data_IF_892652015729
#
_entry.id   IF_892652015729
#
_cell.length_a   1.000
_cell.length_b   1.000
_cell.length_c   1.000
_cell.angle_alpha   90.00
_cell.angle_beta   90.00
_cell.angle_gamma   90.00
#
_symmetry.space_group_name_H-M   'P 1'
#
loop_
_entity.id
_entity.type
_entity.pdbx_description
1 polymer ?
#
# COMPACT_ATOMS: atom_id res chain seq x y z
N UNK A 1 7.26 20.44 -4.54
CA UNK A 1 7.96 18.87 -4.11
C UNK A 1 6.78 18.53 -2.86
N UNK A 2 6.05 17.09 -3.31
CA UNK A 2 5.04 17.34 -2.16
C UNK A 2 5.73 16.02 -1.30
N UNK A 3 5.58 17.36 0.12
CA UNK A 3 5.74 16.58 1.35
C UNK A 3 5.17 15.44 1.29
N UNK A 4 5.58 14.26 2.12
CA UNK A 4 4.23 13.42 2.49
C UNK A 4 3.70 13.63 3.58
N UNK A 5 2.53 13.43 4.01
CA UNK A 5 1.58 13.27 5.14
C UNK A 5 2.36 12.55 6.13
N UNK A 6 2.12 13.38 7.80
CA UNK A 6 2.31 12.05 9.09
C UNK A 6 1.00 11.61 8.53
N UNK A 7 1.22 10.24 9.64
CA UNK A 7 -0.12 9.61 9.51
C UNK A 7 -0.35 9.54 11.26
N UNK A 8 -2.13 9.99 12.07
CA UNK A 8 -2.19 9.05 12.60
C UNK A 8 -2.78 7.85 12.97
N UNK A 9 -2.10 7.12 13.83
CA UNK A 9 -3.02 5.71 13.71
C UNK A 9 -3.44 5.90 15.20
N UNK A 10 -4.73 5.21 15.64
CA UNK A 10 -5.36 5.34 16.79
C UNK A 10 -5.96 3.99 16.87
N UNK A 11 -6.19 3.33 17.91
CA UNK A 11 -6.56 2.23 18.24
C UNK A 11 -8.16 2.59 19.01
N UNK A 12 -9.24 2.37 17.96
CA UNK A 12 -10.51 2.45 18.41
C UNK A 12 -11.26 1.84 19.72
N UNK A 13 -11.34 0.47 18.99
CA UNK A 13 -12.05 -0.50 19.72
C UNK A 13 -11.06 -1.78 19.42
N UNK A 14 -11.33 -2.87 20.57
CA UNK A 14 -11.16 -4.35 20.96
C UNK A 14 -12.44 -4.88 20.66
N UNK A 15 -12.43 -6.03 19.84
CA UNK A 15 -13.74 -7.02 20.10
C UNK A 15 -13.26 -8.46 21.33
N UNK A 16 -11.88 -8.36 21.62
CA UNK A 16 -11.01 -8.82 22.95
C UNK A 16 -10.25 -7.91 23.54
N UNK A 17 -9.34 -8.37 24.68
CA UNK A 17 -8.12 -7.98 24.85
C UNK A 17 -7.02 -8.29 23.58
N UNK A 18 -5.88 -7.45 23.68
CA UNK A 18 -4.69 -7.73 23.04
C UNK A 18 -4.21 -8.56 23.40
N UNK A 19 -3.92 -9.52 22.74
CA UNK A 19 -2.27 -10.25 22.72
C UNK A 19 -1.19 -9.14 23.31
N UNK A 20 -1.14 -8.30 22.87
CA UNK A 20 0.00 -7.29 23.41
C UNK A 20 -0.14 -6.47 23.84
N UNK A 21 -1.34 -6.31 24.75
CA UNK A 21 -1.69 -5.53 25.95
C UNK A 21 -2.49 -4.08 25.63
N UNK A 22 -2.43 -3.99 24.28
CA UNK A 22 -2.63 -2.38 23.91
C UNK A 22 -4.28 -2.08 23.90
N UNK A 23 -4.65 -0.72 24.23
CA UNK A 23 -5.67 -0.58 24.47
C UNK A 23 -6.40 0.65 23.88
N UNK A 24 -7.48 0.52 23.44
CA UNK A 24 -8.55 1.23 23.06
C UNK A 24 -8.39 3.14 23.82
N UNK A 25 -7.94 4.01 22.26
CA UNK A 25 -7.77 5.59 22.96
C UNK A 25 -5.61 5.26 22.64
N UNK A 26 -5.24 4.40 22.53
CA UNK A 26 -3.53 4.58 22.35
C UNK A 26 -3.21 5.04 20.39
N UNK A 27 -2.47 5.90 20.92
CA UNK A 27 -2.53 6.84 19.33
C UNK A 27 -0.60 6.65 19.02
N UNK A 28 -0.54 6.71 17.89
CA UNK A 28 0.66 6.69 17.33
C UNK A 28 1.18 7.81 16.22
N UNK A 29 2.14 8.32 15.99
CA UNK A 29 2.25 9.28 15.06
C UNK A 29 3.43 8.80 14.39
N UNK A 30 2.82 8.28 13.16
CA UNK A 30 3.92 7.98 12.07
C UNK A 30 4.18 8.68 10.87
N UNK A 31 5.90 8.74 10.92
CA UNK A 31 6.30 9.47 10.13
C UNK A 31 7.51 9.15 9.56
N UNK A 32 7.51 7.77 8.51
CA UNK A 32 8.34 7.19 8.16
C UNK A 32 9.34 5.96 9.19
N UNK A 33 9.03 5.94 10.33
CA UNK A 33 9.42 4.46 10.86
C UNK A 33 8.22 4.01 11.00
N UNK A 34 8.43 2.47 11.66
CA UNK A 34 7.36 2.09 12.10
C UNK A 34 7.35 2.35 13.64
N UNK A 35 5.62 2.74 13.90
CA UNK A 35 5.74 3.09 15.15
C UNK A 35 6.28 1.87 16.75
N UNK A 36 7.05 2.77 17.14
CA UNK A 36 7.09 2.11 18.82
C UNK A 36 5.96 1.31 19.60
N UNK A 37 5.87 -0.03 20.08
CA UNK A 37 4.79 -0.22 20.91
C UNK A 37 3.74 -0.98 19.74
N UNK A 38 3.36 -0.45 18.18
CA UNK A 38 2.59 -1.36 17.77
C UNK A 38 3.04 -2.68 17.07
N UNK A 39 2.27 -3.37 17.04
CA UNK A 39 2.74 -4.87 17.00
C UNK A 39 2.91 -4.86 15.35
N UNK A 40 3.93 -5.82 14.89
CA UNK A 40 4.44 -6.09 13.56
C UNK A 40 2.80 -6.57 12.53
N UNK A 41 2.28 -7.02 12.98
CA UNK A 41 1.74 -7.75 12.59
C UNK A 41 0.21 -6.69 12.34
N UNK A 42 -0.06 -5.52 13.38
CA UNK A 42 -1.05 -4.39 12.91
C UNK A 42 -0.17 -3.43 11.83
N UNK A 43 1.04 -3.23 11.92
CA UNK A 43 1.50 -2.50 10.90
C UNK A 43 1.76 -3.16 9.89
N UNK A 44 1.91 -4.36 9.54
CA UNK A 44 2.28 -4.86 8.07
C UNK A 44 0.18 -4.82 7.36
N UNK A 45 -0.49 -4.91 8.30
CA UNK A 45 -2.00 -5.21 7.52
C UNK A 45 -2.80 -3.49 7.46
N UNK A 46 -2.10 -2.38 8.14
CA UNK A 46 -2.14 -1.30 7.92
C UNK A 46 -1.16 -0.04 6.97
N UNK A 47 0.48 -0.75 6.39
CA UNK A 47 0.93 -0.18 5.68
C UNK A 47 0.42 -0.18 4.51
N UNK A 48 -0.40 -0.49 3.65
CA UNK A 48 -0.54 0.08 2.62
C UNK A 48 -1.75 0.85 2.38
N UNK A 49 -2.73 1.14 3.60
CA UNK A 49 -3.28 2.04 4.04
C UNK A 49 -2.53 3.29 3.91
N UNK A 50 -1.70 3.35 5.37
CA UNK A 50 -0.78 4.20 5.55
C UNK A 50 -0.31 4.81 4.32
N UNK A 51 0.47 3.80 3.66
CA UNK A 51 1.23 4.83 2.24
C UNK A 51 0.26 5.32 1.33
N UNK A 52 -0.95 5.06 1.10
CA UNK A 52 -2.10 5.75 0.39
C UNK A 52 -2.53 7.05 0.72
N UNK A 53 -2.68 7.39 1.92
CA UNK A 53 -2.89 8.52 2.32
C UNK A 53 -1.19 9.60 2.83
N UNK A 54 -0.36 8.72 3.11
CA UNK A 54 0.35 9.61 3.01
C UNK A 54 1.10 9.84 1.69
N UNK A 55 0.68 9.70 0.92
CA UNK A 55 1.31 10.09 -0.19
C UNK A 55 0.20 10.78 -1.09
N UNK A 56 -0.64 11.07 -0.28
CA UNK A 56 -1.73 12.24 -0.99
C UNK A 56 -2.85 11.30 -1.29
N UNK A 57 -3.18 10.16 -1.69
CA UNK A 57 -4.26 9.41 -2.29
C UNK A 57 -4.95 9.22 -1.21
N UNK A 58 -6.34 9.00 -1.64
CA UNK A 58 -7.81 8.48 -0.54
C UNK A 58 -8.80 7.43 -0.82
N UNK A 59 -9.01 6.64 0.21
CA UNK A 59 -10.09 5.72 -0.30
C UNK A 59 -11.58 6.24 -1.15
N UNK A 60 -12.60 5.61 -2.06
CA UNK A 60 -13.33 6.30 -2.93
C UNK A 60 -14.66 5.83 -1.64
N UNK A 61 -14.17 4.66 -0.37
CA UNK A 61 -15.42 4.02 0.04
C UNK A 61 -15.60 4.69 1.49
N UNK A 62 -14.86 5.57 1.44
CA UNK A 62 -14.47 6.78 2.94
C UNK A 62 -15.15 7.70 2.63
N UNK A 63 -16.06 7.84 3.30
CA UNK A 63 -16.69 9.62 3.63
C UNK A 63 -15.50 10.72 3.37
N UNK A 64 -15.12 10.40 4.71
CA UNK A 64 -13.85 11.43 4.90
C UNK A 64 -12.42 11.22 4.07
N UNK A 65 -12.15 11.96 3.15
CA UNK A 65 -10.87 11.44 2.28
C UNK A 65 -9.60 11.31 3.52
N UNK A 66 -9.36 11.86 4.33
CA UNK A 66 -8.42 11.61 5.27
C UNK A 66 -7.97 10.42 6.30
N UNK A 67 -9.18 9.75 6.04
CA UNK A 67 -9.54 8.60 7.33
C UNK A 67 -9.43 6.97 5.84
N UNK A 68 -9.20 6.17 6.38
CA UNK A 68 -9.06 5.04 6.85
C UNK A 68 -9.78 4.13 7.81
N UNK A 69 -10.39 3.32 7.93
CA UNK A 69 -10.27 1.97 9.26
C UNK A 69 -9.88 0.96 8.98
N UNK A 70 -9.12 -0.03 9.59
CA UNK A 70 -8.75 -0.98 9.19
C UNK A 70 -8.48 -1.69 10.29
N UNK A 71 -8.16 -2.86 10.51
CA UNK A 71 -8.21 -3.73 11.34
C UNK A 71 -6.52 -5.00 11.24
N UNK A 72 -6.06 -5.15 12.55
CA UNK A 72 -5.25 -6.21 12.39
C UNK A 72 -5.53 -7.39 12.40
N UNK A 73 -4.88 -8.14 11.61
CA UNK A 73 -5.46 -9.83 10.87
C UNK A 73 -5.21 -10.58 11.84
N UNK A 74 -5.78 -10.50 13.25
CA UNK A 74 -6.20 -11.34 13.74
C UNK A 74 -7.82 -11.50 14.72
N UNK A 75 -7.96 -12.92 13.76
CA UNK A 75 -9.30 -13.65 13.90
C UNK A 75 -10.17 -13.66 15.36
N UNK A 76 -9.12 -13.19 16.53
CA UNK A 76 -9.83 -13.13 17.72
C UNK A 76 -9.94 -12.34 18.52
N UNK A 77 -9.18 -11.29 18.11
CA UNK A 77 -8.95 -9.79 18.99
C UNK A 77 -9.71 -9.12 18.08
N UNK A 78 -9.15 -8.57 16.75
CA UNK A 78 -10.12 -7.77 15.59
C UNK A 78 -10.00 -6.58 16.34
N UNK A 79 -8.41 -5.85 16.20
CA UNK A 79 -8.24 -4.59 16.92
C UNK A 79 -8.69 -3.27 15.68
N UNK A 80 -9.12 -2.77 16.03
CA UNK A 80 -9.70 -1.87 14.88
C UNK A 80 -8.87 0.08 15.16
N UNK A 81 -8.49 -0.06 13.98
CA UNK A 81 -7.38 1.13 13.54
C UNK A 81 -8.40 2.01 12.77
N UNK A 82 -8.39 3.83 13.10
CA UNK A 82 -8.37 4.67 12.53
C UNK A 82 -7.02 5.21 11.89
N UNK A 83 -6.96 5.33 10.71
CA UNK A 83 -5.18 5.76 10.13
C UNK A 83 -6.36 7.20 9.48
N UNK A 84 -5.43 8.18 10.40
CA UNK A 84 -5.74 9.30 9.66
C UNK A 84 -4.03 10.41 8.77
N UNK A 85 -4.90 11.07 8.02
CA UNK A 85 -3.48 11.50 7.69
C UNK A 85 -3.73 13.54 7.93
N UNK A 86 -2.84 13.72 8.37
CA UNK A 86 -2.39 15.27 8.88
C UNK A 86 -0.71 15.64 8.15
N UNK A 87 -1.12 17.41 7.23
CA UNK A 87 -2.79 17.87 7.85
C UNK A 87 -3.36 17.41 6.28
N UNK A 88 -5.10 17.66 7.33
CA UNK A 88 -6.33 17.41 6.57
C UNK A 88 -6.17 17.90 5.22
N UNK A 89 -6.83 17.51 4.71
CA UNK A 89 -7.11 17.87 3.02
C UNK A 89 -8.33 17.18 2.40
N UNK A 90 -8.89 18.29 1.58
CA UNK A 90 -10.45 18.00 0.72
C UNK A 90 -10.13 17.00 -0.35
N UNK A 91 -8.73 16.51 -0.53
CA UNK A 91 -8.78 15.90 -1.80
C UNK A 91 -9.23 14.82 -2.42
N UNK A 92 -10.68 14.16 -2.60
CA UNK A 92 -11.04 12.93 -3.04
C UNK A 92 -10.38 12.65 -4.04
N UNK A 93 -9.91 11.49 -3.83
CA UNK A 93 -9.82 10.76 -5.23
C UNK A 93 -10.40 9.72 -6.25
N UNK A 94 -10.42 9.78 -7.05
CA UNK A 94 -11.34 8.59 -7.67
C UNK A 94 -10.58 7.37 -7.60
N UNK A 95 -10.69 5.62 -8.25
CA UNK A 95 -9.74 4.83 -8.33
C UNK A 95 -9.40 4.85 -9.74
N UNK A 96 -8.52 4.30 -9.79
CA UNK A 96 -7.50 4.44 -10.85
C UNK A 96 -7.21 2.88 -11.46
N UNK A 97 -6.98 2.53 -12.80
CA UNK A 97 -6.71 1.46 -13.54
C UNK A 97 -5.08 1.32 -13.27
N UNK A 98 -4.56 0.05 -12.34
CA UNK A 98 -2.75 -0.19 -12.63
C UNK A 98 -2.89 -1.13 -13.73
N UNK A 99 -1.72 -0.56 -14.27
CA UNK A 99 -1.04 -2.03 -14.82
C UNK A 99 0.31 -2.08 -14.73
N UNK A 100 0.86 -3.78 -14.47
CA UNK A 100 2.56 -3.77 -14.52
C UNK A 100 2.85 -4.31 -15.39
N UNK A 101 3.98 -4.46 -15.94
CA UNK A 101 5.41 -4.97 -17.07
C UNK A 101 6.45 -5.05 -16.17
N UNK A 102 6.40 -5.88 -16.41
CA UNK A 102 8.09 -6.73 -16.36
C UNK A 102 8.87 -5.93 -17.36
N UNK A 103 9.74 -5.17 -17.39
CA UNK A 103 10.25 -4.02 -18.39
C UNK A 103 11.98 -4.68 -18.65
N UNK A 104 12.40 -5.10 -17.70
CA UNK A 104 13.92 -5.86 -17.16
C UNK A 104 14.03 -6.47 -16.18
N UNK A 105 15.82 -6.77 -15.99
CA UNK A 105 16.17 -7.33 -14.73
C UNK A 105 17.21 -6.48 -14.41
N UNK A 106 17.84 -6.52 -12.93
CA UNK A 106 19.16 -6.59 -13.01
C UNK A 106 20.00 -7.67 -12.28
N UNK A 107 20.90 -7.52 -12.09
CA UNK A 107 22.01 -8.76 -11.84
C UNK A 107 21.44 -10.26 -12.74
N UNK A 108 22.35 -10.86 -13.03
CA UNK A 108 22.46 -12.14 -14.14
C UNK A 108 21.58 -13.42 -13.76
N UNK A 109 21.07 -13.19 -12.67
CA UNK A 109 20.32 -14.58 -12.30
C UNK A 109 19.39 -14.91 -12.64
N UNK A 110 18.63 -16.11 -12.83
CA UNK A 110 16.93 -16.77 -13.57
C UNK A 110 16.34 -16.61 -12.36
N UNK A 111 15.05 -16.00 -12.88
CA UNK A 111 14.19 -16.07 -11.91
C UNK A 111 13.04 -17.50 -12.07
N UNK A 112 13.45 -17.44 -10.73
CA UNK A 112 12.92 -18.81 -10.36
C UNK A 112 11.49 -19.31 -10.10
N UNK A 113 10.75 -18.45 -10.54
CA UNK A 113 9.38 -18.50 -10.74
C UNK A 113 9.37 -18.60 -12.13
N UNK A 114 9.92 -18.41 -13.53
CA UNK A 114 10.35 -17.87 -14.50
C UNK A 114 9.55 -16.98 -15.25
N UNK A 115 9.16 -15.97 -14.86
CA UNK A 115 9.06 -14.54 -15.28
C UNK A 115 9.97 -14.24 -16.55
N UNK A 116 9.48 -13.08 -17.40
CA UNK A 116 10.38 -13.09 -18.22
C UNK A 116 10.16 -11.71 -18.83
N UNK A 117 11.03 -10.88 -19.46
CA UNK A 117 11.02 -9.98 -20.12
C UNK A 117 9.51 -9.90 -20.62
N UNK A 118 8.57 -8.56 -20.62
CA UNK A 118 7.21 -8.27 -21.34
C UNK A 118 6.35 -8.98 -20.77
N UNK A 119 6.31 -9.82 -19.72
CA UNK A 119 4.68 -10.04 -18.69
C UNK A 119 4.01 -8.78 -18.18
N UNK A 120 3.17 -9.12 -18.49
CA UNK A 120 1.99 -7.66 -18.53
C UNK A 120 0.97 -8.66 -17.22
N UNK A 121 0.48 -7.50 -16.33
CA UNK A 121 -0.43 -7.51 -15.32
C UNK A 121 -1.68 -6.49 -15.30
N UNK A 122 -3.05 -6.69 -14.99
CA UNK A 122 -3.38 -5.33 -14.96
C UNK A 122 -4.48 -5.28 -13.28
N UNK A 123 -4.97 -4.58 -13.35
CA UNK A 123 -5.32 -4.34 -11.90
C UNK A 123 -7.33 -3.43 -12.24
N UNK A 124 -7.59 -3.52 -13.24
CA UNK A 124 -8.64 -3.26 -13.77
C UNK A 124 -10.33 -2.80 -13.29
N UNK A 125 -10.46 -3.82 -12.20
CA UNK A 125 -11.70 -3.96 -11.74
C UNK A 125 -11.58 -3.86 -10.06
N UNK A 126 -12.98 -3.12 -9.48
CA UNK A 126 -12.84 -3.27 -7.94
C UNK A 126 -13.00 -4.71 -7.45
N UNK A 127 -13.27 -5.92 -8.27
CA UNK A 127 -13.54 -7.02 -7.83
C UNK A 127 -12.08 -8.10 -7.63
N UNK A 128 -11.46 -7.64 -8.91
CA UNK A 128 -10.11 -8.29 -9.20
C UNK A 128 -9.31 -7.63 -8.00
N UNK A 129 -8.89 -8.63 -7.27
CA UNK A 129 -7.17 -8.47 -6.89
C UNK A 129 -6.55 -9.63 -6.77
N UNK A 130 -7.22 -10.75 -7.49
CA UNK A 130 -6.23 -12.24 -7.55
C UNK A 130 -6.04 -12.11 -9.04
N UNK A 131 -4.23 -11.75 -8.83
CA UNK A 131 -3.29 -12.23 -10.20
C UNK A 131 -2.98 -13.46 -10.29
N UNK A 132 -3.46 -13.60 -11.33
CA UNK A 132 -2.48 -15.14 -11.79
C UNK A 132 -1.58 -14.95 -12.12
N UNK A 133 -0.52 -16.19 -12.09
CA UNK A 133 0.77 -15.75 -12.42
C UNK A 133 1.88 -14.82 -11.82
N UNK A 134 1.55 -14.47 -10.76
CA UNK A 134 2.64 -13.74 -10.63
C UNK A 134 3.37 -14.11 -9.58
N UNK A 135 4.75 -14.11 -9.19
CA UNK A 135 5.55 -14.55 -7.75
C UNK A 135 4.87 -13.50 -6.81
N UNK A 136 4.94 -14.50 -5.53
CA UNK A 136 3.79 -13.69 -4.97
C UNK A 136 5.12 -12.95 -3.68
N UNK A 137 6.48 -13.13 -3.72
CA UNK A 137 7.54 -12.16 -3.15
C UNK A 137 7.15 -10.74 -4.25
N UNK A 138 7.00 -10.75 -5.86
CA UNK A 138 6.94 -9.99 -6.72
C UNK A 138 6.06 -8.81 -6.08
N UNK A 139 4.46 -9.61 -6.00
CA UNK A 139 3.44 -8.99 -5.74
C UNK A 139 3.47 -8.39 -4.33
N UNK A 140 4.04 -8.67 -3.20
CA UNK A 140 4.14 -7.93 -2.43
C UNK A 140 4.98 -6.70 -2.38
N UNK A 141 6.13 -7.09 -3.00
CA UNK A 141 6.92 -5.43 -3.44
C UNK A 141 6.21 -5.01 -4.17
N UNK A 142 5.44 -4.85 -5.21
CA UNK A 142 4.47 -3.97 -6.09
C UNK A 142 3.50 -3.33 -5.48
N UNK A 143 2.47 -4.17 -4.29
CA UNK A 143 1.50 -4.20 -3.57
C UNK A 143 0.91 -2.97 -3.20
N UNK A 144 1.91 -2.21 -2.46
CA UNK A 144 1.84 -0.80 -1.98
C UNK A 144 2.43 0.34 -2.56
N UNK A 145 2.70 0.29 -4.04
CA UNK A 145 3.15 0.94 -5.09
C UNK A 145 1.88 0.91 -5.93
N UNK A 146 1.16 -0.05 -6.03
CA UNK A 146 -0.15 -0.48 -6.91
C UNK A 146 -1.43 0.29 -5.88
N UNK A 147 -1.31 0.04 -4.87
CA UNK A 147 -2.06 0.73 -3.91
C UNK A 147 -2.12 2.46 -4.01
N UNK A 148 -1.25 3.22 -3.62
CA UNK A 148 -0.85 4.48 -3.90
C UNK A 148 -1.13 5.04 -5.27
N UNK A 149 -0.81 4.24 -6.18
CA UNK A 149 -1.30 4.71 -7.83
C UNK A 149 -2.59 5.03 -7.36
N UNK A 150 -3.29 3.21 -7.40
CA UNK A 150 -4.58 2.97 -7.59
C UNK A 150 -5.76 4.06 -6.99
N UNK A 151 -5.19 4.42 -5.97
CA UNK A 151 -6.08 5.10 -5.05
C UNK A 151 -5.67 7.34 -5.19
N UNK A 152 -4.75 7.87 -5.87
CA UNK A 152 -4.72 8.92 -6.72
C UNK A 152 -3.45 9.35 -5.74
N UNK A 153 -2.59 8.61 -5.01
CA UNK A 153 -1.51 8.93 -4.44
C UNK A 153 -0.30 9.14 -5.11
N UNK A 154 1.12 10.12 -4.91
CA UNK A 154 1.91 10.31 -5.78
C UNK A 154 3.07 10.33 -4.54
N UNK A 155 4.41 9.20 -4.92
CA UNK A 155 5.72 9.23 -4.04
C UNK A 155 5.97 10.73 -4.34
N UNK A 156 6.86 11.31 -3.47
CA UNK A 156 8.04 12.48 -3.93
C UNK A 156 8.57 12.59 -5.17
N UNK A 157 9.14 11.70 -5.03
CA UNK A 157 10.36 11.36 -5.73
C UNK A 157 9.91 10.38 -7.27
N UNK A 158 8.19 10.84 -7.64
CA UNK A 158 8.06 10.53 -8.88
C UNK A 158 7.57 11.56 -9.63
N UNK A 159 8.22 11.46 -11.14
CA UNK A 159 8.74 12.44 -12.16
C UNK A 159 7.31 12.73 -12.94
N UNK A 160 6.94 11.10 -13.03
CA UNK A 160 5.62 11.37 -13.83
C UNK A 160 4.53 10.52 -12.63
N UNK A 161 3.94 11.26 -12.52
CA UNK A 161 2.13 10.60 -11.45
C UNK A 161 1.61 9.47 -11.90
N UNK A 162 1.40 9.31 -13.42
CA UNK A 162 1.16 8.04 -14.01
C UNK A 162 1.92 6.88 -14.17
N UNK A 163 3.20 6.86 -13.58
CA UNK A 163 4.12 5.86 -13.80
C UNK A 163 5.05 5.60 -12.74
N UNK A 164 5.22 4.30 -12.30
CA UNK A 164 6.19 4.03 -11.14
C UNK A 164 7.15 2.94 -11.49
N UNK A 165 8.41 2.80 -10.94
CA UNK A 165 9.22 1.53 -11.14
C UNK A 165 9.31 0.86 -9.55
N UNK A 166 8.91 -0.32 -9.54
CA UNK A 166 9.33 -1.30 -8.53
C UNK A 166 10.37 -2.78 -8.96
N UNK A 167 10.71 -3.21 -7.55
CA UNK A 167 11.71 -4.49 -8.21
C UNK A 167 11.44 -5.57 -6.95
N UNK A 168 11.61 -6.55 -7.86
CA UNK A 168 11.29 -7.80 -7.12
C UNK A 168 12.34 -7.76 -5.88
N UNK A 169 12.34 -8.40 -4.95
CA UNK A 169 13.43 -8.28 -3.19
C UNK A 169 13.76 -9.53 -3.67
N UNK A 170 14.28 -9.87 -5.19
CA UNK A 170 15.29 -11.46 -5.14
C UNK A 170 17.00 -10.68 -5.44
N UNK A 171 18.13 -10.85 -4.51
CA UNK A 171 19.00 -10.38 -4.66
C UNK A 171 19.88 -11.18 -6.12
N UNK A 172 19.59 -12.29 -6.51
CA UNK A 172 20.17 -12.64 -7.82
C UNK A 172 19.60 -11.97 -9.21
N UNK A 173 18.28 -12.07 -8.94
CA UNK A 173 17.33 -11.36 -10.17
C UNK A 173 16.29 -10.51 -9.55
N UNK A 174 16.82 -9.14 -9.67
CA UNK A 174 16.03 -8.37 -9.34
C UNK A 174 14.97 -7.45 -10.72
N UNK A 175 14.11 -8.62 -10.40
CA UNK A 175 13.22 -8.29 -12.00
C UNK A 175 12.39 -6.54 -11.51
N UNK A 176 12.44 -5.61 -12.84
CA UNK A 176 12.18 -4.46 -12.60
C UNK A 176 10.65 -4.45 -13.28
N UNK A 177 9.49 -3.59 -12.53
CA UNK A 177 8.36 -3.73 -13.01
C UNK A 177 8.04 -2.31 -13.01
N UNK A 178 7.62 -2.02 -14.44
CA UNK A 178 7.33 -0.58 -14.67
C UNK A 178 5.54 -0.76 -14.28
N UNK A 179 5.38 0.17 -13.40
CA UNK A 179 3.63 0.42 -13.58
C UNK A 179 3.53 1.48 -14.35
N UNK A 180 2.00 1.38 -14.32
CA UNK A 180 1.34 2.44 -15.07
C UNK A 180 -0.19 2.83 -14.18
N UNK A 181 -0.98 3.80 -14.49
CA UNK A 181 -2.22 3.94 -14.28
C UNK A 181 -3.18 4.85 -15.18
N UNK A 182 -4.17 4.65 -14.92
CA UNK A 182 -5.30 4.93 -15.89
C UNK A 182 -6.33 5.50 -15.14
N UNK A 183 -7.47 6.62 -15.88
CA UNK A 183 -8.52 6.70 -14.84
C UNK A 183 -9.56 5.65 -14.97
N UNK A 184 -10.41 5.33 -14.35
CA UNK A 184 -11.14 4.42 -14.77
C UNK A 184 -11.86 5.37 -15.51
N UNK A 185 -12.94 4.64 -16.84
CA UNK A 185 -14.22 5.19 -17.32
C UNK A 185 -15.41 4.99 -16.70
#
# INVERSE_FOLDING_TARGET
MADHYKIRIKLLRNDRPCNQGLKPGTEWLYDNAAPQGLCSFAFSSLRPFIEVLKNGGSFPWEKDPNVVTQCCPDHLVNNVFEVRREPETDKKADAYNVTFRLTGKECDGVCGFGHKEGDTWEINSPREMVLENICPSAFKSINDAVMVMRYGGQYPWQSDPETYTVTCPDPNVRNRFELKRTPRE
#
